data_IF_783981343889
#
_entry.id   IF_783981343889
#
_cell.length_a   1.000
_cell.length_b   1.000
_cell.length_c   1.000
_cell.angle_alpha   90.00
_cell.angle_beta   90.00
_cell.angle_gamma   90.00
#
_symmetry.space_group_name_H-M   'P 1'
#
loop_
_entity.id
_entity.type
_entity.pdbx_description
1 polymer ?
#
# COMPACT_ATOMS: atom_id res chain seq x y z
N UNK A 1 57.34 -43.49 25.21
CA UNK A 1 57.28 -41.59 25.34
C UNK A 1 56.39 -41.64 24.19
N UNK A 2 55.12 -40.64 24.66
CA UNK A 2 54.80 -39.71 25.87
C UNK A 2 53.10 -39.49 25.30
N UNK A 3 52.18 -39.61 26.46
CA UNK A 3 51.19 -38.67 26.63
C UNK A 3 50.36 -38.05 25.70
N UNK A 4 49.00 -38.48 25.92
CA UNK A 4 48.08 -37.30 26.10
C UNK A 4 47.48 -36.50 24.81
N UNK A 5 46.36 -35.47 24.51
CA UNK A 5 45.68 -35.34 25.29
C UNK A 5 44.12 -35.22 24.91
N UNK A 6 43.02 -34.56 25.82
CA UNK A 6 41.61 -34.34 25.74
C UNK A 6 41.56 -33.58 24.15
N UNK A 7 40.23 -33.39 23.83
CA UNK A 7 38.87 -32.59 24.54
C UNK A 7 37.82 -32.31 23.27
N UNK A 8 36.84 -32.99 23.80
CA UNK A 8 35.20 -32.26 23.25
C UNK A 8 35.33 -30.82 23.02
N UNK A 9 34.77 -29.72 22.33
CA UNK A 9 34.71 -28.23 21.95
C UNK A 9 33.12 -28.34 21.02
N UNK A 10 32.25 -28.38 21.37
CA UNK A 10 31.10 -27.93 20.70
C UNK A 10 31.03 -26.78 20.61
N UNK A 11 31.45 -26.46 19.52
CA UNK A 11 31.08 -24.80 18.88
C UNK A 11 29.93 -24.85 18.12
N UNK A 12 28.74 -24.46 19.14
CA UNK A 12 27.43 -23.68 18.71
C UNK A 12 27.73 -22.40 17.56
N UNK A 13 27.82 -22.75 16.97
CA UNK A 13 27.60 -21.38 15.27
C UNK A 13 26.56 -21.09 15.32
N UNK A 14 25.78 -20.63 16.04
CA UNK A 14 24.18 -19.82 15.81
C UNK A 14 24.79 -18.78 14.62
N UNK A 15 24.53 -19.57 14.01
CA UNK A 15 24.52 -17.92 12.01
C UNK A 15 23.21 -17.40 12.26
N UNK A 16 22.44 -16.45 13.29
CA UNK A 16 21.29 -15.90 13.71
C UNK A 16 21.37 -14.98 12.22
N UNK A 17 21.20 -14.83 10.83
CA UNK A 17 20.87 -14.58 9.50
C UNK A 17 19.69 -13.72 9.88
N UNK A 18 20.21 -12.41 10.41
CA UNK A 18 19.13 -11.61 10.48
C UNK A 18 18.84 -10.57 9.02
N UNK A 19 17.72 -11.49 8.34
CA UNK A 19 17.67 -11.12 6.92
C UNK A 19 16.88 -9.91 7.22
N UNK A 20 18.00 -9.00 7.19
CA UNK A 20 17.51 -7.28 6.76
C UNK A 20 16.54 -7.27 5.66
N UNK A 21 15.23 -7.37 5.98
CA UNK A 21 13.77 -7.14 4.86
C UNK A 21 14.43 -5.78 4.04
N UNK A 22 15.23 -5.61 3.17
CA UNK A 22 14.81 -4.67 2.15
C UNK A 22 13.84 -4.63 2.11
N UNK A 23 13.30 -2.82 2.42
CA UNK A 23 12.01 -2.55 2.04
C UNK A 23 12.58 -2.03 0.24
N UNK A 24 12.12 -3.30 -0.45
CA UNK A 24 12.32 -3.49 -2.06
C UNK A 24 10.96 -2.14 -2.19
N UNK A 25 11.77 -0.92 -2.86
CA UNK A 25 10.41 -0.50 -3.69
C UNK A 25 9.69 -1.17 -4.78
N UNK A 26 8.31 -1.03 -4.94
CA UNK A 26 7.69 -1.82 -5.53
C UNK A 26 8.22 -1.50 -7.10
N UNK A 27 8.42 -2.57 -8.16
CA UNK A 27 8.74 -1.94 -9.13
C UNK A 27 8.04 -0.92 -9.98
N UNK A 28 8.55 0.34 -10.43
CA UNK A 28 7.89 1.06 -11.11
C UNK A 28 7.44 0.68 -12.37
N UNK A 29 6.28 0.88 -12.69
CA UNK A 29 5.19 0.07 -13.66
C UNK A 29 5.96 1.23 -15.03
N UNK A 30 6.17 -0.39 -15.41
CA UNK A 30 6.48 0.37 -16.89
C UNK A 30 5.75 1.20 -18.12
N UNK A 31 5.58 1.99 -19.09
CA UNK A 31 4.50 2.48 -19.71
C UNK A 31 3.44 1.66 -19.91
N UNK A 32 3.61 0.44 -20.42
CA UNK A 32 2.89 -0.41 -20.97
C UNK A 32 1.82 -1.07 -19.94
N UNK A 33 2.45 -0.99 -18.48
CA UNK A 33 1.62 -1.60 -17.64
C UNK A 33 0.40 0.00 -17.07
N UNK A 34 1.32 1.07 -17.05
CA UNK A 34 0.52 1.99 -16.77
C UNK A 34 -0.59 2.01 -18.07
N UNK A 35 -0.60 1.89 -19.01
CA UNK A 35 -1.47 2.23 -20.10
C UNK A 35 -2.68 0.79 -19.64
N UNK A 36 -2.21 -0.37 -19.52
CA UNK A 36 -3.06 -1.38 -19.00
C UNK A 36 -4.08 -1.45 -17.89
N UNK A 37 -3.23 -0.60 -16.66
CA UNK A 37 -3.86 -0.21 -15.63
C UNK A 37 -5.09 0.97 -16.33
N UNK A 38 -5.25 1.76 -17.00
CA UNK A 38 -5.45 2.50 -16.91
C UNK A 38 -6.95 2.40 -17.85
N UNK A 39 -6.90 1.46 -18.78
CA UNK A 39 -7.98 0.95 -19.33
C UNK A 39 -8.65 -0.36 -18.00
N UNK A 40 -7.80 -1.15 -17.67
CA UNK A 40 -8.38 -1.63 -16.64
C UNK A 40 -9.81 -0.79 -15.76
N UNK A 41 -8.85 0.06 -14.96
CA UNK A 41 -9.50 1.18 -14.11
C UNK A 41 -10.92 1.88 -15.12
N UNK A 42 -10.82 2.42 -16.34
CA UNK A 42 -11.65 2.82 -16.73
C UNK A 42 -12.99 1.68 -16.81
N UNK A 43 -12.90 0.38 -17.48
CA UNK A 43 -13.83 -0.26 -17.45
C UNK A 43 -14.59 -1.02 -15.74
N UNK A 44 -13.87 -0.89 -14.58
CA UNK A 44 -14.26 -1.06 -13.29
C UNK A 44 -14.91 0.13 -12.81
N UNK A 45 -14.45 1.47 -13.17
CA UNK A 45 -15.25 2.58 -13.12
C UNK A 45 -16.61 2.10 -13.76
N UNK A 46 -16.89 2.16 -14.91
CA UNK A 46 -17.64 2.03 -15.63
C UNK A 46 -19.13 0.81 -15.01
N UNK A 47 -18.12 -0.23 -14.58
CA UNK A 47 -19.35 -0.42 -13.98
C UNK A 47 -19.53 -0.64 -12.40
N UNK A 48 -18.69 0.41 -12.07
CA UNK A 48 -19.16 0.90 -10.53
C UNK A 48 -19.41 2.67 -10.42
N UNK A 49 -20.59 3.20 -10.71
CA UNK A 49 -20.59 3.99 -11.02
C UNK A 49 -20.68 4.84 -9.43
N UNK A 50 -21.19 4.30 -8.69
CA UNK A 50 -20.98 4.68 -7.41
C UNK A 50 -19.66 4.89 -6.73
N UNK A 51 -18.41 4.57 -7.07
CA UNK A 51 -17.46 4.71 -6.74
C UNK A 51 -17.06 5.92 -7.91
N UNK A 52 -17.50 5.97 -8.63
CA UNK A 52 -16.77 7.22 -9.52
C UNK A 52 -17.44 8.28 -9.22
N UNK A 53 -18.86 8.58 -9.20
CA UNK A 53 -19.47 9.68 -8.26
C UNK A 53 -18.31 9.85 -6.85
N UNK A 54 -18.03 8.93 -5.86
CA UNK A 54 -17.82 9.16 -4.81
C UNK A 54 -16.31 10.12 -4.89
N UNK A 55 -15.63 9.50 -5.86
CA UNK A 55 -14.06 9.91 -6.46
C UNK A 55 -14.25 11.30 -7.11
N UNK A 56 -15.71 12.14 -7.68
CA UNK A 56 -15.79 13.22 -8.29
C UNK A 56 -15.95 14.48 -7.11
N UNK A 57 -16.90 13.99 -5.62
CA UNK A 57 -17.12 14.67 -4.74
C UNK A 57 -16.13 14.67 -4.43
N UNK A 58 -15.37 13.87 -3.84
CA UNK A 58 -13.45 14.30 -3.01
C UNK A 58 -12.29 14.83 -4.14
N UNK A 59 -13.05 14.65 -5.11
CA UNK A 59 -11.97 16.08 -5.65
C UNK A 59 -12.66 17.14 -6.28
N UNK A 60 -14.21 17.80 -6.43
CA UNK A 60 -14.71 18.75 -6.28
C UNK A 60 -14.55 19.35 -5.01
N UNK A 61 -14.41 18.74 -3.79
CA UNK A 61 -14.41 18.79 -1.96
C UNK A 61 -12.61 19.61 -2.34
N UNK A 62 -11.92 19.02 -2.56
CA UNK A 62 -10.45 19.17 -2.84
C UNK A 62 -10.36 20.45 -3.64
N UNK A 63 -11.26 20.98 -4.42
CA UNK A 63 -10.83 21.69 -5.31
C UNK A 63 -11.49 23.11 -4.46
N UNK A 64 -12.60 22.94 -4.37
CA UNK A 64 -13.34 24.04 -3.36
C UNK A 64 -12.98 24.47 -2.27
N UNK A 65 -12.42 23.78 -1.74
CA UNK A 65 -11.59 24.00 0.16
C UNK A 65 -10.38 24.55 -0.32
N UNK A 66 -9.79 24.48 -1.67
CA UNK A 66 -8.27 24.85 -1.85
C UNK A 66 -7.08 24.52 -0.40
N UNK A 67 -6.80 23.31 -0.22
CA UNK A 67 -6.10 22.33 1.27
C UNK A 67 -5.04 23.35 1.19
N UNK A 68 -4.22 23.67 2.20
CA UNK A 68 -3.00 24.39 3.12
C UNK A 68 -2.02 23.72 2.18
N UNK A 69 -2.18 21.99 2.63
CA UNK A 69 -1.75 20.63 1.75
C UNK A 69 -1.98 20.64 0.45
N UNK A 70 -0.92 20.43 -0.53
CA UNK A 70 -1.35 19.78 -1.67
C UNK A 70 -1.07 18.48 -2.15
N UNK A 71 -0.78 17.83 -1.09
CA UNK A 71 -0.77 16.24 -0.79
C UNK A 71 -2.09 15.61 -1.40
N UNK A 72 -2.45 15.26 -2.76
CA UNK A 72 -3.83 14.61 -2.34
C UNK A 72 -4.14 13.25 -2.17
N UNK A 73 -3.25 12.49 -1.97
CA UNK A 73 -3.25 11.58 -1.05
C UNK A 73 -4.11 11.63 0.13
N UNK A 74 -3.38 12.72 1.09
CA UNK A 74 -3.48 13.17 2.19
C UNK A 74 -4.85 13.87 2.16
N UNK A 75 -5.07 14.58 1.14
CA UNK A 75 -6.47 15.09 1.30
C UNK A 75 -7.88 13.74 1.02
N UNK A 76 -7.36 13.06 -0.23
CA UNK A 76 -8.43 12.37 -0.48
C UNK A 76 -8.52 11.36 1.03
N UNK A 77 -7.19 10.74 1.61
CA UNK A 77 -7.80 10.01 2.71
C UNK A 77 -8.68 10.90 3.59
N UNK A 78 -8.34 12.00 3.97
CA UNK A 78 -8.96 12.57 5.02
C UNK A 78 -10.42 13.14 4.52
N UNK A 79 -10.62 13.38 3.49
CA UNK A 79 -12.25 12.95 2.39
C UNK A 79 -12.24 12.13 3.34
N UNK A 80 -12.10 10.49 2.76
CA UNK A 80 -12.94 9.59 3.07
C UNK A 80 -13.23 9.15 4.77
N UNK A 81 -12.10 9.52 5.23
CA UNK A 81 -12.15 9.49 6.68
C UNK A 81 -12.92 10.29 7.99
N UNK A 82 -13.24 11.35 6.96
CA UNK A 82 -14.18 12.31 7.75
C UNK A 82 -15.68 11.85 7.23
N UNK A 83 -15.99 11.44 5.70
CA UNK A 83 -17.40 11.06 5.40
C UNK A 83 -17.27 9.52 5.88
N UNK A 84 -17.70 10.09 7.13
CA UNK A 84 -18.57 8.13 7.96
C UNK A 84 -18.45 6.86 6.67
N UNK A 85 -17.45 6.23 6.72
CA UNK A 85 -17.60 4.97 6.10
C UNK A 85 -19.26 4.36 6.59
N UNK A 86 -20.28 4.71 7.08
CA UNK A 86 -21.26 4.30 7.66
C UNK A 86 -22.12 4.09 6.56
N UNK A 87 -22.22 5.06 5.40
CA UNK A 87 -23.28 4.90 4.66
C UNK A 87 -23.21 4.50 3.23
N UNK A 88 -22.06 3.83 3.14
CA UNK A 88 -21.05 2.43 2.37
C UNK A 88 -21.62 1.44 2.47
N UNK A 89 -21.68 0.89 3.80
CA UNK A 89 -21.69 -0.55 4.26
C UNK A 89 -23.68 -0.81 4.35
N UNK A 90 -24.20 0.23 4.64
CA UNK A 90 -25.52 0.09 4.73
C UNK A 90 -27.04 0.13 3.71
N UNK A 91 -26.15 -0.43 2.46
CA UNK A 91 -27.29 -0.24 1.38
C UNK A 91 -27.39 -1.89 0.80
N UNK A 92 -26.93 -2.89 1.55
CA UNK A 92 -27.89 -3.99 1.49
C UNK A 92 -29.00 -4.12 2.60
N UNK A 93 -29.55 -3.34 1.84
CA UNK A 93 -31.70 -4.26 2.93
C UNK A 93 -32.30 -4.17 1.84
#
# INVERSE_FOLDING_TARGET
MSHQDSSTSVESSSSSSSTSESHAQPPIPNAREKVKQRMDNEKYLRAHPELKQMIARAVDVILVTKPETRDLHQQICKFFMQENLKDICNNNH
#
